data_IF_026905975296
#
_entry.id   IF_026905975296
#
_cell.length_a   1.000
_cell.length_b   1.000
_cell.length_c   1.000
_cell.angle_alpha   90.00
_cell.angle_beta   90.00
_cell.angle_gamma   90.00
#
_symmetry.space_group_name_H-M   'P 1'
#
loop_
_entity.id
_entity.type
_entity.pdbx_description
1 polymer ?
#
# COMPACT_ATOMS: atom_id res chain seq x y z
N UNK A 1 3.23 30.54 8.58
CA UNK A 1 2.14 29.71 8.58
C UNK A 1 1.09 28.95 7.62
N UNK A 2 1.07 29.48 6.47
CA UNK A 2 0.37 28.10 5.81
C UNK A 2 1.26 27.07 5.11
N UNK A 3 2.56 26.85 5.44
CA UNK A 3 3.28 25.39 5.34
C UNK A 3 3.37 24.58 6.24
N UNK A 4 2.85 25.57 7.58
CA UNK A 4 3.13 24.90 9.11
C UNK A 4 1.27 23.87 9.18
N UNK A 5 0.18 24.77 8.44
CA UNK A 5 -0.81 24.29 8.81
C UNK A 5 -0.84 23.24 7.20
N UNK A 6 -0.52 23.03 6.39
CA UNK A 6 -0.36 22.18 5.55
C UNK A 6 0.04 20.91 6.64
N UNK A 7 1.55 21.14 6.48
CA UNK A 7 2.13 20.02 7.09
C UNK A 7 0.95 19.43 8.57
N UNK A 8 0.32 20.12 9.15
CA UNK A 8 -0.77 20.18 10.58
C UNK A 8 -1.84 19.11 9.77
N UNK A 9 -2.50 19.50 8.95
CA UNK A 9 -3.05 18.48 8.38
C UNK A 9 -2.53 17.06 7.69
N UNK A 10 -1.18 16.95 7.30
CA UNK A 10 -0.89 15.88 6.72
C UNK A 10 -0.18 15.04 7.79
N UNK A 11 -0.14 15.50 8.97
CA UNK A 11 0.16 15.02 9.88
C UNK A 11 -1.07 14.37 10.62
N UNK A 12 -2.36 15.13 11.01
CA UNK A 12 -3.39 14.88 11.21
C UNK A 12 -4.24 13.26 10.59
N UNK A 13 -4.25 13.90 9.13
CA UNK A 13 -4.84 12.67 8.28
C UNK A 13 -3.70 10.95 8.50
N UNK A 14 -2.78 11.47 8.49
CA UNK A 14 -1.97 10.32 8.72
C UNK A 14 -1.80 9.34 10.68
N UNK A 15 -2.16 10.59 10.97
CA UNK A 15 -2.23 9.71 12.67
C UNK A 15 -3.91 9.45 12.55
N UNK A 16 -4.94 9.86 11.72
CA UNK A 16 -6.23 9.24 11.52
C UNK A 16 -5.74 7.79 11.15
N UNK A 17 -5.49 7.87 10.01
CA UNK A 17 -5.24 6.18 9.34
C UNK A 17 -4.43 5.54 10.81
N UNK A 18 -3.25 5.63 11.26
CA UNK A 18 -2.72 4.99 11.95
C UNK A 18 -3.42 4.58 13.20
N UNK A 19 -4.16 5.64 14.16
CA UNK A 19 -4.84 5.56 15.42
C UNK A 19 -6.48 4.98 14.97
N UNK A 20 -6.94 5.34 14.09
CA UNK A 20 -8.40 5.28 14.23
C UNK A 20 -8.58 3.82 13.15
N UNK A 21 -7.99 4.13 12.41
CA UNK A 21 -8.20 3.08 10.92
C UNK A 21 -7.68 1.94 10.97
N UNK A 22 -6.89 1.81 12.28
CA UNK A 22 -5.93 0.76 12.61
C UNK A 22 -4.98 0.08 11.23
N UNK A 23 -4.97 1.13 10.26
CA UNK A 23 -4.28 1.17 8.76
C UNK A 23 -2.84 1.08 8.77
N UNK A 24 -2.20 -0.11 9.77
CA UNK A 24 -1.04 -0.52 10.00
C UNK A 24 0.38 0.03 8.61
N UNK A 25 -0.28 0.46 8.10
CA UNK A 25 0.83 0.27 7.00
C UNK A 25 2.36 1.15 7.73
N UNK A 26 3.34 0.22 8.36
CA UNK A 26 4.64 0.88 8.58
C UNK A 26 5.04 2.38 7.76
N UNK A 27 4.75 2.30 6.52
CA UNK A 27 5.17 3.47 5.97
C UNK A 27 4.25 4.70 6.12
N UNK A 28 2.97 4.67 6.54
CA UNK A 28 1.77 5.53 6.86
C UNK A 28 2.94 6.13 8.22
N UNK A 29 3.25 5.38 9.25
CA UNK A 29 3.83 5.32 10.30
C UNK A 29 5.23 6.35 10.26
N UNK A 30 6.58 5.78 9.21
CA UNK A 30 7.47 6.45 8.70
C UNK A 30 6.89 8.06 8.04
N UNK A 31 6.14 7.87 7.24
CA UNK A 31 5.78 9.39 6.88
C UNK A 31 5.18 10.20 7.83
N UNK A 32 4.30 9.85 8.69
CA UNK A 32 3.46 10.07 9.69
C UNK A 32 4.71 10.69 10.46
N UNK A 33 5.92 10.20 11.19
CA UNK A 33 6.87 10.57 11.68
C UNK A 33 7.51 11.51 10.55
N UNK A 34 7.65 11.65 9.83
CA UNK A 34 8.41 12.50 8.86
C UNK A 34 7.43 13.78 8.90
N UNK A 35 6.13 13.65 8.84
CA UNK A 35 5.33 14.80 8.35
C UNK A 35 5.76 15.60 10.25
N UNK A 36 5.29 14.69 11.20
CA UNK A 36 5.21 15.55 12.46
C UNK A 36 7.03 16.32 12.93
N UNK A 37 8.20 15.45 12.61
CA UNK A 37 8.96 16.01 12.30
C UNK A 37 8.97 17.19 11.99
N UNK A 38 8.64 17.49 10.68
CA UNK A 38 8.56 18.76 9.91
C UNK A 38 7.69 19.69 10.46
N UNK A 39 6.63 19.74 11.11
CA UNK A 39 6.12 20.70 11.63
C UNK A 39 6.77 20.97 12.70
N UNK A 40 7.35 20.44 13.67
CA UNK A 40 8.35 20.75 15.11
C UNK A 40 8.93 21.36 14.58
N UNK A 41 9.78 20.88 13.49
CA UNK A 41 11.47 21.52 13.08
C UNK A 41 10.50 22.78 12.21
N UNK A 42 9.62 23.50 12.30
CA UNK A 42 8.61 24.98 11.75
C UNK A 42 8.59 25.69 13.03
N UNK A 43 7.81 24.83 14.11
CA UNK A 43 6.97 25.28 15.42
C UNK A 43 8.38 25.90 16.25
N UNK A 44 9.54 25.49 15.73
CA UNK A 44 10.52 25.93 16.41
C UNK A 44 11.52 26.97 16.20
N UNK A 45 11.22 28.34 15.72
CA UNK A 45 12.02 29.49 15.18
C UNK A 45 11.20 30.33 14.57
N UNK A 46 10.77 31.47 15.66
CA UNK A 46 10.09 32.69 15.75
C UNK A 46 11.32 33.58 14.41
N UNK A 47 12.69 33.83 15.25
CA UNK A 47 13.70 34.14 14.40
C UNK A 47 14.63 34.00 13.06
N UNK A 48 14.38 34.46 12.23
CA UNK A 48 14.66 35.17 11.28
C UNK A 48 15.20 33.83 10.12
N UNK A 49 14.94 33.05 9.65
CA UNK A 49 14.87 32.10 8.32
C UNK A 49 13.39 31.73 8.29
N UNK A 50 13.35 31.77 6.83
CA UNK A 50 11.75 30.83 6.00
C UNK A 50 12.68 29.53 6.36
N UNK A 51 12.23 28.80 7.50
CA UNK A 51 11.41 27.48 7.47
C UNK A 51 11.22 26.64 6.08
N UNK A 52 12.13 26.00 5.38
CA UNK A 52 12.28 24.93 4.55
C UNK A 52 12.78 23.70 5.51
N UNK A 53 11.93 22.65 5.25
CA UNK A 53 12.69 21.32 5.36
C UNK A 53 13.57 21.19 5.30
N UNK A 54 14.32 20.79 7.01
CA UNK A 54 15.55 20.24 6.82
C UNK A 54 16.01 19.73 5.91
N UNK A 55 17.22 20.06 4.92
CA UNK A 55 17.67 19.24 3.76
C UNK A 55 18.02 17.63 3.84
N UNK A 56 17.97 17.55 5.20
CA UNK A 56 18.34 16.08 5.20
C UNK A 56 17.42 15.01 5.31
N UNK A 57 15.81 15.86 6.22
CA UNK A 57 14.24 14.90 6.39
C UNK A 57 13.91 15.18 4.85
N UNK A 58 14.69 16.10 4.15
CA UNK A 58 13.95 16.30 3.04
C UNK A 58 14.33 15.17 2.27
N UNK A 59 15.24 15.05 2.04
CA UNK A 59 16.20 13.54 1.28
C UNK A 59 16.03 12.42 1.81
N UNK A 60 15.64 11.71 3.09
CA UNK A 60 14.97 10.70 3.47
C UNK A 60 13.75 10.47 3.16
N UNK A 61 12.54 11.04 3.13
CA UNK A 61 11.45 11.34 2.79
C UNK A 61 11.53 10.87 1.53
N UNK A 62 12.63 11.63 0.58
CA UNK A 62 12.83 11.12 -1.10
C UNK A 62 13.46 9.78 -1.36
N UNK A 63 14.15 9.18 -0.89
CA UNK A 63 14.88 7.96 -0.51
C UNK A 63 14.02 7.03 -0.07
N UNK A 64 13.21 7.12 0.58
CA UNK A 64 12.21 6.19 1.37
C UNK A 64 11.03 6.10 0.49
N UNK A 65 10.25 7.48 -0.08
CA UNK A 65 9.45 7.59 -1.84
C UNK A 65 10.03 6.57 -2.66
N UNK A 66 11.01 6.52 -3.12
CA UNK A 66 11.73 5.71 -4.20
C UNK A 66 11.83 4.30 -4.08
N UNK A 67 12.09 3.61 -2.49
CA UNK A 67 12.31 2.65 -2.08
C UNK A 67 11.03 2.05 -1.96
N UNK A 68 9.56 2.97 -1.74
CA UNK A 68 8.46 2.06 -1.67
C UNK A 68 8.18 1.83 -3.09
N UNK A 69 8.02 2.74 -3.90
CA UNK A 69 7.30 1.81 -5.34
C UNK A 69 8.43 1.23 -6.15
N UNK A 70 10.02 1.32 -5.32
CA UNK A 70 11.29 -0.08 -5.92
C UNK A 70 10.80 -1.20 -5.38
N UNK A 71 9.78 -1.22 -4.35
CA UNK A 71 9.51 -2.50 -3.62
C UNK A 71 8.46 -2.90 -3.71
N UNK A 72 7.09 -1.67 -3.93
CA UNK A 72 5.95 -2.26 -5.12
C UNK A 72 5.89 -3.08 -5.98
N UNK A 73 6.98 -2.60 -7.21
CA UNK A 73 7.56 -2.89 -8.28
C UNK A 73 8.05 -4.50 -8.17
N UNK A 74 8.81 -4.66 -7.01
CA UNK A 74 10.04 -5.81 -6.76
C UNK A 74 8.89 -6.59 -6.66
N UNK A 75 7.68 -6.15 -5.58
CA UNK A 75 6.85 -7.70 -5.48
C UNK A 75 6.40 -8.12 -5.95
N UNK A 76 5.99 -7.22 -7.39
CA UNK A 76 4.96 -7.62 -8.34
C UNK A 76 6.04 -9.20 -9.23
N UNK A 77 6.57 -8.54 -9.06
CA UNK A 77 7.48 -9.70 -9.78
C UNK A 77 7.79 -11.02 -9.30
N UNK A 78 6.92 -11.54 -9.54
CA UNK A 78 6.35 -13.38 -8.97
C UNK A 78 5.15 -13.64 -9.59
N UNK A 79 5.43 -14.94 -9.96
CA UNK A 79 4.64 -16.28 -11.01
C UNK A 79 3.17 -15.24 -10.93
N UNK A 80 2.25 -15.40 -10.08
CA UNK A 80 0.78 -15.17 -9.69
C UNK A 80 0.62 -14.07 -10.69
N UNK A 81 1.42 -12.91 -10.44
CA UNK A 81 1.05 -11.47 -10.45
C UNK A 81 1.01 -11.85 -12.35
N UNK A 82 2.06 -12.08 -13.02
CA UNK A 82 1.95 -12.44 -14.51
C UNK A 82 0.93 -13.41 -14.86
N UNK A 83 0.38 -14.34 -14.31
CA UNK A 83 -0.84 -14.74 -14.98
C UNK A 83 -2.44 -13.82 -14.48
N UNK A 84 -2.73 -13.82 -15.91
CA UNK A 84 -3.89 -13.02 -15.55
C UNK A 84 -4.82 -13.70 -15.38
N UNK A 85 -5.00 -14.78 -15.01
CA UNK A 85 -6.33 -15.74 -14.45
C UNK A 85 -6.10 -15.57 -12.60
N UNK A 86 -5.38 -14.98 -11.88
CA UNK A 86 -5.19 -14.54 -10.69
C UNK A 86 -4.57 -13.43 -10.12
N UNK A 87 -3.92 -12.41 -11.35
CA UNK A 87 -3.52 -11.58 -11.15
C UNK A 87 -4.22 -10.12 -10.64
N UNK A 88 -3.31 -9.56 -9.43
CA UNK A 88 -4.24 -8.41 -8.93
C UNK A 88 -4.45 -7.25 -10.15
N UNK A 89 -3.50 -7.06 -10.71
CA UNK A 89 -3.61 -6.67 -12.35
C UNK A 89 -5.20 -6.64 -13.03
N UNK A 90 -5.12 -7.77 -13.24
CA UNK A 90 -6.47 -8.00 -13.91
C UNK A 90 -7.76 -8.37 -13.19
N UNK A 91 -7.49 -8.82 -12.11
CA UNK A 91 -8.84 -8.70 -11.35
C UNK A 91 -9.04 -6.96 -10.87
N UNK A 92 -8.27 -6.16 -10.64
CA UNK A 92 -8.74 -5.03 -10.32
C UNK A 92 -8.83 -4.04 -11.73
N UNK A 93 -8.69 -4.43 -12.94
CA UNK A 93 -9.07 -3.96 -13.98
C UNK A 93 -10.96 -4.55 -14.42
N UNK A 94 -11.00 -5.95 -14.36
CA UNK A 94 -12.18 -6.51 -13.77
C UNK A 94 -13.29 -5.78 -13.53
N UNK A 95 -12.66 -5.12 -11.99
CA UNK A 95 -13.66 -4.95 -10.90
C UNK A 95 -13.78 -3.26 -11.60
N UNK A 96 -13.08 -2.79 -12.78
CA UNK A 96 -13.34 -1.18 -13.48
C UNK A 96 -15.02 -1.95 -14.35
N UNK A 97 -14.59 -2.54 -15.13
CA UNK A 97 -15.26 -3.29 -16.12
C UNK A 97 -17.02 -3.47 -15.39
N UNK A 98 -16.86 -4.19 -13.99
CA UNK A 98 -17.81 -4.41 -13.38
C UNK A 98 -18.38 -6.27 -13.88
N UNK A 99 -18.31 -6.66 -12.93
CA UNK A 99 -19.29 -8.22 -13.04
C UNK A 99 -20.09 -7.65 -13.55
N UNK A 100 -20.98 -7.84 -15.26
CA UNK A 100 -22.67 -8.06 -15.35
C UNK A 100 -22.73 -6.67 -15.75
N UNK A 101 -21.92 -5.66 -15.51
CA UNK A 101 -21.86 -4.31 -15.95
C UNK A 101 -21.47 -4.04 -17.53
N UNK A 102 -21.98 -4.21 -18.76
CA UNK A 102 -21.41 -3.84 -20.09
C UNK A 102 -21.31 -2.74 -19.87
N UNK A 103 -20.07 -2.19 -19.25
CA UNK A 103 -19.43 -0.46 -19.96
C UNK A 103 -19.27 -0.57 -21.23
N UNK A 104 -19.75 -0.16 -22.15
CA UNK A 104 -19.88 0.08 -23.72
C UNK A 104 -18.65 0.41 -24.72
N UNK A 105 -17.24 0.35 -23.38
CA UNK A 105 -15.67 1.31 -23.73
C UNK A 105 -14.89 -0.16 -23.38
N UNK A 106 -15.08 -1.27 -22.76
CA UNK A 106 -13.80 -2.42 -22.34
C UNK A 106 -14.75 -4.03 -22.63
N UNK A 107 -14.43 -4.31 -23.54
CA UNK A 107 -14.12 -5.93 -23.52
C UNK A 107 -14.08 -7.08 -22.36
N UNK A 108 -14.35 -7.82 -22.25
CA UNK A 108 -13.68 -8.96 -21.32
C UNK A 108 -12.47 -9.70 -21.80
N UNK A 109 -12.05 -9.26 -23.52
CA UNK A 109 -11.22 -9.99 -23.81
C UNK A 109 -9.75 -8.93 -23.74
N UNK A 110 -10.37 -7.82 -23.41
CA UNK A 110 -9.57 -7.04 -23.36
C UNK A 110 -8.76 -6.62 -21.41
N UNK A 111 -9.48 -6.96 -21.17
CA UNK A 111 -9.24 -6.75 -19.14
C UNK A 111 -8.31 -8.14 -18.99
N UNK A 112 -9.04 -9.46 -20.02
CA UNK A 112 -8.07 -10.40 -19.71
C UNK A 112 -6.79 -10.69 -20.10
N UNK A 113 -6.07 -9.61 -21.05
CA UNK A 113 -5.07 -9.33 -21.78
C UNK A 113 -3.71 -9.44 -20.62
N UNK A 114 -2.65 -10.01 -20.78
CA UNK A 114 -1.32 -10.45 -20.68
C UNK A 114 -0.58 -9.03 -20.16
N UNK A 115 -0.94 -8.56 -21.33
CA UNK A 115 -0.27 -6.74 -21.28
C UNK A 115 -0.48 -6.21 -20.06
N UNK A 116 -1.51 -6.36 -18.90
CA UNK A 116 -1.77 -5.53 -18.00
C UNK A 116 -0.79 -5.36 -16.97
N UNK A 117 -0.46 -7.17 -16.46
CA UNK A 117 0.68 -7.15 -15.10
C UNK A 117 1.91 -7.08 -15.34
N UNK A 118 2.18 -6.97 -17.06
CA UNK A 118 3.49 -6.10 -17.55
C UNK A 118 3.45 -4.52 -17.18
N UNK A 119 2.56 -4.11 -17.82
CA UNK A 119 2.35 -2.42 -17.95
C UNK A 119 2.41 -2.25 -16.42
N UNK A 120 1.98 -2.82 -15.64
CA UNK A 120 1.73 -2.25 -14.58
C UNK A 120 3.06 -2.44 -13.24
N UNK A 121 3.76 -3.65 -13.58
CA UNK A 121 4.76 -3.84 -13.65
C UNK A 121 6.44 -2.59 -14.09
N UNK A 122 6.00 -2.51 -15.04
CA UNK A 122 6.94 -1.48 -15.81
C UNK A 122 6.97 -0.01 -15.48
N UNK A 123 5.75 0.38 -15.10
CA UNK A 123 5.07 1.57 -14.55
C UNK A 123 5.74 2.00 -13.33
N UNK A 124 5.60 0.57 -12.12
CA UNK A 124 5.83 1.09 -11.24
C UNK A 124 7.60 0.77 -10.69
N UNK A 125 8.11 -0.05 -11.85
CA UNK A 125 9.56 0.10 -11.61
C UNK A 125 10.21 1.65 -12.22
N UNK A 126 9.22 2.45 -13.49
CA UNK A 126 10.07 3.12 -13.99
C UNK A 126 9.54 4.25 -12.97
N UNK A 127 8.59 4.53 -12.17
CA UNK A 127 8.12 5.65 -11.49
C UNK A 127 9.88 6.16 -10.26
N UNK A 128 10.19 5.45 -9.91
CA UNK A 128 11.47 5.81 -9.15
C UNK A 128 12.71 6.08 -10.29
N UNK A 129 12.74 5.85 -11.35
CA UNK A 129 13.69 6.78 -12.59
C UNK A 129 12.73 8.03 -13.12
N UNK A 130 12.02 7.82 -13.08
CA UNK A 130 11.49 9.36 -13.72
C UNK A 130 10.83 10.38 -12.39
N UNK A 131 10.86 9.95 -10.82
CA UNK A 131 11.04 10.83 -9.98
C UNK A 131 12.31 11.13 -9.57
N UNK A 132 13.28 10.17 -9.81
CA UNK A 132 15.34 10.74 -9.99
C UNK A 132 15.63 11.49 -11.02
N UNK A 133 14.99 11.47 -12.63
CA UNK A 133 15.66 12.09 -13.39
C UNK A 133 14.92 13.14 -14.03
N UNK A 134 13.61 13.39 -13.71
CA UNK A 134 12.53 14.08 -14.09
C UNK A 134 11.46 14.73 -12.78
N UNK A 135 11.27 14.76 -11.77
CA UNK A 135 11.12 15.07 -10.83
C UNK A 135 9.31 15.24 -10.90
N UNK A 136 9.70 16.37 -11.77
CA UNK A 136 8.37 17.14 -11.90
C UNK A 136 6.95 16.19 -12.82
N UNK A 137 7.35 15.99 -13.86
CA UNK A 137 7.33 14.76 -14.50
C UNK A 137 6.67 13.34 -14.07
N UNK A 138 7.79 12.78 -12.90
CA UNK A 138 7.63 11.81 -12.25
C UNK A 138 6.20 11.87 -11.04
N UNK A 139 6.23 13.00 -10.50
CA UNK A 139 5.23 13.38 -9.70
C UNK A 139 3.87 13.64 -10.38
N UNK A 140 3.51 13.41 -11.59
CA UNK A 140 2.23 13.63 -12.54
C UNK A 140 2.03 12.41 -12.55
N UNK A 141 3.18 11.55 -13.01
CA UNK A 141 2.58 10.07 -13.28
C UNK A 141 2.55 9.54 -12.53
N UNK A 142 3.06 9.49 -11.36
CA UNK A 142 2.74 8.94 -9.74
C UNK A 142 1.14 9.21 -9.53
N UNK A 143 0.43 10.57 -9.52
CA UNK A 143 -0.76 11.04 -9.33
C UNK A 143 -1.54 10.67 -10.46
N UNK A 144 -1.41 10.05 -11.59
CA UNK A 144 -2.00 9.31 -12.72
C UNK A 144 -2.15 8.04 -12.48
N UNK A 145 -1.05 7.33 -12.43
CA UNK A 145 -0.75 5.72 -11.44
C UNK A 145 -1.70 5.58 -10.53
N UNK A 146 -2.19 6.58 -9.22
CA UNK A 146 -3.08 6.51 -8.13
C UNK A 146 -4.07 6.49 -8.28
N UNK A 147 -4.66 7.48 -9.73
CA UNK A 147 -6.41 7.05 -9.96
C UNK A 147 -6.82 5.80 -10.07
N UNK A 148 -6.40 4.49 -10.40
CA UNK A 148 -6.86 3.41 -10.84
C UNK A 148 -6.82 2.89 -9.27
N UNK A 149 -5.75 2.84 -8.87
CA UNK A 149 -6.21 2.50 -7.68
C UNK A 149 -6.76 2.93 -6.79
N UNK A 150 -6.89 4.31 -6.43
CA UNK A 150 -7.82 4.76 -5.65
C UNK A 150 -9.47 3.98 -5.84
N UNK A 151 -9.81 4.04 -7.47
CA UNK A 151 -10.84 3.69 -7.54
C UNK A 151 -10.96 1.89 -7.51
N UNK A 152 -10.23 1.30 -7.65
CA UNK A 152 -10.02 -0.02 -7.15
C UNK A 152 -9.74 -0.47 -5.88
N UNK A 153 -8.77 -0.04 -5.50
CA UNK A 153 -8.09 -0.78 -4.28
C UNK A 153 -7.74 -0.36 -3.20
N UNK A 154 -7.69 1.00 -3.11
CA UNK A 154 -7.12 1.09 -1.28
C UNK A 154 -6.53 3.32 -1.79
N UNK A 155 -7.57 3.59 -1.82
CA UNK A 155 -7.62 5.36 -1.47
C UNK A 155 -6.46 5.91 -1.00
N UNK A 156 -6.43 5.16 0.55
CA UNK A 156 -5.20 6.01 1.71
C UNK A 156 -3.94 5.39 1.25
N UNK A 157 -3.31 4.54 0.15
CA UNK A 157 -2.27 4.90 -0.35
C UNK A 157 -1.79 6.49 -0.80
N UNK A 158 -2.42 6.68 -1.78
CA UNK A 158 -1.75 7.42 -2.32
C UNK A 158 -1.85 8.92 -1.17
N UNK A 159 -3.05 8.89 -0.66
CA UNK A 159 -2.75 9.93 0.40
C UNK A 159 -1.88 10.43 1.54
N UNK A 160 -1.15 9.02 1.55
CA UNK A 160 -0.02 8.60 2.45
C UNK A 160 1.48 9.53 1.68
N UNK A 161 1.87 8.58 0.57
CA UNK A 161 2.34 9.38 -0.29
C UNK A 161 2.68 10.59 -1.17
N UNK A 162 1.32 11.75 -0.65
CA UNK A 162 1.78 13.13 -0.94
C UNK A 162 2.76 13.52 -0.02
N UNK A 163 2.95 13.37 0.67
CA UNK A 163 4.24 13.92 1.56
C UNK A 163 5.82 13.61 0.24
N UNK A 164 5.61 12.21 0.29
CA UNK A 164 7.13 11.77 -0.90
C UNK A 164 6.83 12.85 -1.81
N UNK A 165 5.70 12.90 -2.69
CA UNK A 165 5.55 13.83 -3.87
C UNK A 165 5.95 15.55 -4.01
N UNK A 166 4.99 15.90 -2.74
CA UNK A 166 5.68 16.89 -2.18
C UNK A 166 7.63 17.54 -1.79
N UNK A 167 7.93 16.30 -1.77
CA UNK A 167 9.12 16.46 -1.28
C UNK A 167 9.97 16.88 -2.42
N UNK A 168 9.79 16.06 -3.30
CA UNK A 168 10.16 16.00 -5.01
C UNK A 168 9.94 17.22 -5.39
N UNK A 169 9.47 17.82 -5.15
CA UNK A 169 9.02 19.38 -5.96
C UNK A 169 9.97 20.85 -6.14
N UNK A 170 10.71 21.30 -6.42
CA UNK A 170 11.20 22.44 -6.37
C UNK A 170 11.15 23.43 -6.37
N UNK A 171 11.32 24.56 -5.93
CA UNK A 171 10.50 25.64 -5.87
C UNK A 171 9.98 26.27 -6.78
N UNK A 172 10.95 26.08 -8.53
CA UNK A 172 9.87 26.59 -9.74
C UNK A 172 8.64 25.43 -9.77
N UNK A 173 8.85 24.22 -9.57
CA UNK A 173 7.55 23.64 -9.66
C UNK A 173 6.26 23.98 -8.72
N UNK A 174 6.94 24.30 -7.44
CA UNK A 174 5.80 24.58 -6.05
C UNK A 174 5.35 26.09 -6.50
N UNK A 175 5.91 26.88 -6.98
CA UNK A 175 5.61 28.19 -7.32
C UNK A 175 4.47 28.31 -8.75
N UNK A 176 5.28 27.43 -9.77
CA UNK A 176 3.99 27.04 -10.61
C UNK A 176 2.87 26.45 -9.95
N UNK A 177 3.06 25.94 -9.34
CA UNK A 177 1.76 25.17 -8.85
C UNK A 177 0.75 26.15 -8.07
N UNK A 178 1.37 27.13 -7.57
CA UNK A 178 0.64 27.90 -6.72
C UNK A 178 -0.09 29.34 -7.89
N UNK A 179 0.65 29.64 -8.59
CA UNK A 179 0.16 30.10 -10.27
C UNK A 179 -0.58 29.69 -10.47
N UNK A 180 -1.04 28.49 -11.01
CA UNK A 180 -2.31 27.72 -11.50
C UNK A 180 -3.31 27.84 -10.84
N UNK A 181 -3.49 27.67 -9.14
CA UNK A 181 -3.78 27.68 -8.41
C UNK A 181 -4.60 29.04 -8.63
N UNK A 182 -4.14 29.58 -8.77
CA UNK A 182 -4.48 31.67 -8.73
C UNK A 182 -5.22 31.71 -10.17
N UNK A 183 -4.35 31.32 -11.20
CA UNK A 183 -5.29 31.92 -12.89
C UNK A 183 -6.04 30.68 -13.34
N UNK A 184 -6.05 29.75 -13.14
CA UNK A 184 -6.67 28.82 -13.56
C UNK A 184 -7.64 27.91 -12.62
N UNK A 185 -8.33 28.15 -11.46
CA UNK A 185 -9.02 27.95 -9.93
C UNK A 185 -10.37 26.90 -11.36
N UNK A 186 -11.09 27.80 -11.79
CA UNK A 186 -12.02 27.00 -12.66
C UNK A 186 -11.92 25.84 -13.71
N UNK A 187 -10.57 25.79 -14.02
CA UNK A 187 -10.37 24.99 -14.82
C UNK A 187 -9.71 23.46 -14.05
N UNK A 188 -9.24 23.46 -13.33
CA UNK A 188 -8.99 22.91 -12.15
C UNK A 188 -10.25 21.71 -11.17
N UNK A 189 -11.25 22.53 -11.15
CA UNK A 189 -12.30 22.18 -10.24
C UNK A 189 -13.26 21.52 -11.34
N UNK A 190 -13.70 22.24 -12.51
CA UNK A 190 -14.51 22.05 -13.47
C UNK A 190 -13.38 20.45 -14.18
N UNK A 191 -12.78 20.44 -14.77
CA UNK A 191 -12.01 19.45 -15.46
C UNK A 191 -12.14 17.87 -14.12
N UNK A 192 -11.44 18.46 -13.09
CA UNK A 192 -11.10 17.80 -11.78
C UNK A 192 -12.47 17.10 -11.03
N UNK A 193 -13.39 18.10 -10.95
CA UNK A 193 -14.81 17.60 -10.66
C UNK A 193 -15.62 16.96 -11.37
N UNK A 194 -15.58 17.44 -12.57
CA UNK A 194 -15.72 16.17 -14.08
C UNK A 194 -15.23 15.21 -14.17
N UNK A 195 -13.99 14.51 -13.97
CA UNK A 195 -12.72 13.46 -13.98
C UNK A 195 -14.00 12.71 -12.54
N UNK A 196 -13.88 12.97 -11.48
CA UNK A 196 -14.00 12.47 -10.02
C UNK A 196 -15.80 12.20 -10.56
N UNK A 197 -16.50 13.16 -11.55
CA UNK A 197 -18.31 12.93 -11.26
C UNK A 197 -18.43 11.70 -11.99
N UNK A 198 -17.77 12.17 -13.55
CA UNK A 198 -17.10 10.56 -14.49
C UNK A 198 -16.63 9.31 -13.73
N UNK A 199 -15.82 9.21 -13.33
CA UNK A 199 -15.34 8.19 -12.32
C UNK A 199 -16.46 7.24 -11.67
N UNK A 200 -17.36 8.30 -10.88
CA UNK A 200 -18.22 7.67 -9.89
C UNK A 200 -19.48 7.44 -10.32
N UNK A 201 -20.10 7.90 -11.43
CA UNK A 201 -20.52 7.45 -12.13
C UNK A 201 -20.83 6.28 -13.59
N UNK A 202 -19.60 6.25 -13.76
CA UNK A 202 -19.05 4.67 -14.38
C UNK A 202 -18.73 3.80 -13.30
N UNK A 203 -17.97 3.78 -12.04
CA UNK A 203 -17.33 3.09 -11.19
C UNK A 203 -17.96 2.52 -10.04
N UNK A 204 -19.00 3.46 -9.59
CA UNK A 204 -19.55 3.28 -8.16
C UNK A 204 -21.04 3.59 -8.34
N UNK A 205 -22.36 2.97 -9.03
CA UNK A 205 -23.38 3.39 -8.96
C UNK A 205 -24.26 2.39 -7.43
N UNK A 206 -24.77 3.52 -6.25
CA UNK A 206 -24.62 3.28 -5.17
C UNK A 206 -24.01 2.91 -3.96
N UNK A 207 -22.58 2.64 -4.42
CA UNK A 207 -21.42 3.00 -3.40
C UNK A 207 -21.57 4.33 -2.31
N UNK A 208 -22.36 5.57 -2.71
CA UNK A 208 -21.88 6.52 -2.18
C UNK A 208 -22.53 6.46 -0.74
N UNK A 209 -23.47 5.52 -0.14
CA UNK A 209 -24.58 5.45 1.03
C UNK A 209 -23.66 4.63 1.69
N UNK A 210 -22.49 3.26 1.29
CA UNK A 210 -21.57 2.82 2.01
C UNK A 210 -20.52 3.40 2.58
N UNK A 211 -19.63 3.89 1.67
CA UNK A 211 -18.20 4.19 1.56
C UNK A 211 -18.24 5.80 1.67
N UNK A 212 -18.28 6.50 2.21
CA UNK A 212 -18.49 7.99 1.73
C UNK A 212 -16.83 8.57 1.47
N UNK A 213 -16.05 7.87 2.39
CA UNK A 213 -14.56 8.53 2.90
C UNK A 213 -14.04 8.05 1.62
N UNK A 214 -13.89 6.97 0.64
CA UNK A 214 -13.38 6.73 -0.18
C UNK A 214 -13.64 8.02 -1.49
N UNK A 215 -15.14 7.90 -1.79
CA UNK A 215 -15.50 8.95 -2.79
C UNK A 215 -14.94 10.57 -2.53
N UNK A 216 -14.88 11.07 -1.18
CA UNK A 216 -14.26 11.95 -0.60
C UNK A 216 -12.73 11.89 -1.19
N UNK A 217 -12.14 10.95 -1.01
CA UNK A 217 -10.37 10.38 -1.41
C UNK A 217 -10.15 10.19 -3.00
N UNK A 218 -10.94 9.87 -3.32
CA UNK A 218 -11.08 9.92 -4.78
C UNK A 218 -11.40 11.18 -5.65
N UNK A 219 -12.14 12.19 -5.29
CA UNK A 219 -12.65 13.06 -5.86
C UNK A 219 -11.50 14.15 -5.37
N UNK A 220 -10.73 14.37 -4.21
CA UNK A 220 -9.76 15.11 -4.39
C UNK A 220 -8.36 14.39 -4.61
N UNK A 221 -8.34 13.05 -5.49
CA UNK A 221 -7.19 12.62 -6.39
C UNK A 221 -7.09 13.19 -7.53
N UNK A 222 -8.50 13.13 -8.12
CA UNK A 222 -8.78 13.86 -9.59
C UNK A 222 -8.84 15.30 -9.56
N UNK A 223 -8.99 16.09 -8.14
CA UNK A 223 -8.18 17.59 -8.22
C UNK A 223 -7.19 17.75 -7.95
N UNK A 224 -6.28 16.64 -7.65
CA UNK A 224 -4.95 16.99 -7.43
C UNK A 224 -4.42 16.47 -8.75
N UNK A 225 -4.60 15.17 -9.24
CA UNK A 225 -4.12 14.84 -10.58
C UNK A 225 -4.66 16.26 -11.58
N UNK A 226 -5.26 16.23 -11.68
CA UNK A 226 -5.91 17.68 -12.36
C UNK A 226 -4.87 18.72 -12.65
N UNK A 227 -4.63 19.64 -11.15
CA UNK A 227 -3.85 20.43 -10.38
C UNK A 227 -2.28 20.28 -11.13
N UNK A 228 -1.87 19.28 -11.21
CA UNK A 228 -0.57 18.67 -11.96
C UNK A 228 -0.29 18.80 -12.93
N UNK A 229 -1.67 18.17 -13.90
CA UNK A 229 -1.37 18.15 -15.21
C UNK A 229 -1.58 19.39 -15.91
N UNK A 230 -2.67 19.87 -15.42
CA UNK A 230 -2.88 21.30 -15.99
C UNK A 230 -1.35 22.35 -15.49
N UNK A 231 -1.29 22.42 -14.62
CA UNK A 231 0.37 22.91 -14.22
C UNK A 231 1.00 22.71 -14.92
N UNK A 232 1.70 20.85 -15.58
CA UNK A 232 2.74 20.70 -16.06
C UNK A 232 2.35 21.36 -17.66
N UNK A 233 1.01 21.55 -18.23
CA UNK A 233 0.72 21.86 -19.30
C UNK A 233 0.20 23.33 -19.23
N UNK A 234 0.50 24.56 -18.42
CA UNK A 234 0.58 25.54 -19.01
C UNK A 234 1.76 26.60 -18.46
N UNK A 235 2.53 25.69 -17.36
CA UNK A 235 3.96 26.11 -16.96
C UNK A 235 5.29 25.97 -18.47
N UNK A 236 6.07 27.27 -18.10
CA UNK A 236 7.10 27.12 -18.53
C UNK A 236 7.91 25.76 -19.35
N UNK A 237 8.13 25.29 -20.00
CA UNK A 237 8.49 23.91 -20.15
C UNK A 237 9.39 23.38 -19.26
N UNK A 238 10.47 23.87 -18.75
CA UNK A 238 11.32 24.12 -18.12
C UNK A 238 11.48 23.54 -16.54
N UNK A 239 9.89 24.41 -16.24
CA UNK A 239 9.64 24.29 -15.19
C UNK A 239 9.56 22.54 -14.80
N UNK A 240 8.54 22.10 -15.22
CA UNK A 240 7.84 20.73 -14.34
C UNK A 240 9.12 19.73 -15.63
N UNK A 241 9.08 19.78 -16.93
CA UNK A 241 10.38 18.96 -17.74
C UNK A 241 11.75 19.38 -17.67
N UNK A 242 12.46 20.32 -17.06
CA UNK A 242 13.52 20.20 -16.56
C UNK A 242 14.16 19.22 -15.94
N UNK A 243 15.43 18.94 -16.70
CA UNK A 243 16.73 17.65 -15.88
C UNK A 243 16.77 18.26 -14.69
N UNK A 244 16.58 18.27 -13.57
CA UNK A 244 17.13 18.38 -12.39
C UNK A 244 17.49 17.07 -11.74
N UNK A 245 18.50 16.78 -12.40
CA UNK A 245 19.39 15.28 -11.80
C UNK A 245 19.76 16.17 -10.16
N UNK A 246 19.65 15.47 -9.04
CA UNK A 246 20.22 15.46 -6.91
C UNK A 246 20.61 16.32 -7.45
N UNK A 247 20.96 17.85 -7.57
CA UNK A 247 22.47 18.69 -7.27
C UNK A 247 22.15 19.40 -5.99
N UNK A 248 22.35 18.85 -4.90
CA UNK A 248 22.35 19.08 -3.80
C UNK A 248 23.95 19.03 -3.64
N UNK A 249 24.12 20.33 -3.21
CA UNK A 249 25.46 20.91 -2.68
C UNK A 249 25.26 20.64 -1.32
N UNK A 250 25.89 19.51 -0.51
CA UNK A 250 25.32 19.22 0.70
C UNK A 250 26.16 18.36 1.62
N UNK A 251 26.19 18.99 2.67
CA UNK A 251 26.83 18.91 4.48
C UNK A 251 26.60 17.21 4.12
N UNK A 252 27.29 16.11 4.55
CA UNK A 252 27.58 14.88 4.06
C UNK A 252 27.10 14.30 5.95
N UNK A 253 26.51 14.80 6.31
CA UNK A 253 26.06 13.97 7.59
C UNK A 253 24.00 14.13 7.44
N UNK A 254 23.98 15.19 6.12
CA UNK A 254 22.52 14.79 6.49
C UNK A 254 22.10 14.21 5.32
N UNK A 255 23.08 13.37 4.32
CA UNK A 255 22.81 12.52 3.15
C UNK A 255 23.11 11.22 3.73
N UNK A 256 23.42 10.71 5.08
CA UNK A 256 23.90 9.45 6.25
C UNK A 256 22.27 9.78 6.49
N UNK A 257 21.92 10.47 7.28
CA UNK A 257 21.07 10.00 7.93
C UNK A 257 19.83 9.43 6.50
N UNK A 258 19.75 10.47 5.09
CA UNK A 258 18.66 9.72 4.38
C UNK A 258 19.20 8.61 3.65
N UNK A 259 20.00 8.34 4.09
CA UNK A 259 20.34 6.93 2.90
C UNK A 259 20.46 5.68 4.37
N UNK A 260 20.31 6.30 5.39
CA UNK A 260 20.02 4.82 6.48
C UNK A 260 18.69 5.02 6.38
N UNK A 261 17.71 5.70 6.57
CA UNK A 261 16.42 5.71 6.76
C UNK A 261 15.93 5.18 5.64
N UNK A 262 16.15 5.09 4.06
CA UNK A 262 15.99 4.37 3.34
C UNK A 262 16.21 2.65 3.14
N UNK A 263 17.84 3.00 3.68
CA UNK A 263 18.25 1.84 3.24
C UNK A 263 17.36 0.63 4.83
N UNK A 264 17.41 1.38 5.85
CA UNK A 264 16.66 0.67 6.92
C UNK A 264 15.19 -0.30 6.56
N UNK A 265 14.26 0.71 5.48
CA UNK A 265 13.58 0.79 5.23
C UNK A 265 13.07 -0.28 3.78
N UNK A 266 14.47 -0.29 3.13
CA UNK A 266 14.62 -1.42 1.85
C UNK A 266 14.47 -2.72 2.64
N UNK A 267 15.71 -2.74 3.64
CA UNK A 267 15.63 -4.17 4.44
C UNK A 267 14.80 -4.40 4.85
N UNK A 268 13.89 -3.69 5.53
CA UNK A 268 12.17 -4.47 6.41
C UNK A 268 11.36 -4.64 4.92
N UNK A 269 11.54 -4.28 3.63
CA UNK A 269 11.04 -4.23 2.73
C UNK A 269 11.22 -5.64 1.94
N UNK A 270 12.61 -5.87 2.26
CA UNK A 270 12.85 -7.46 1.79
C UNK A 270 12.87 -8.61 2.80
N UNK A 271 12.16 -8.26 3.59
CA UNK A 271 11.49 -9.52 4.65
C UNK A 271 10.81 -10.27 4.20
N UNK A 272 10.25 -9.91 3.31
CA UNK A 272 8.53 -10.79 3.20
C UNK A 272 9.66 -12.38 2.21
N UNK A 273 11.16 -12.13 1.65
CA UNK A 273 11.81 -13.19 0.88
C UNK A 273 12.20 -14.03 2.03
N UNK A 274 12.64 -13.50 3.42
CA UNK A 274 12.95 -14.09 4.73
C UNK A 274 12.49 -14.82 5.23
N UNK A 275 11.27 -14.97 4.96
CA UNK A 275 10.43 -15.36 5.58
C UNK A 275 9.82 -14.62 7.34
N UNK A 276 10.55 -13.16 7.26
CA UNK A 276 9.85 -12.52 8.37
C UNK A 276 9.25 -11.17 8.69
N UNK A 277 8.59 -10.93 7.48
CA UNK A 277 7.26 -10.47 7.93
C UNK A 277 7.00 -10.02 5.99
N UNK A 278 5.40 -10.25 5.97
CA UNK A 278 4.75 -9.65 5.10
C UNK A 278 4.25 -8.17 5.16
N UNK A 279 3.26 -7.83 6.13
CA UNK A 279 2.33 -6.47 6.20
C UNK A 279 3.73 -5.85 6.02
N UNK A 280 3.32 -4.38 5.16
CA UNK A 280 3.81 -3.23 5.64
C UNK A 280 5.51 -3.20 5.19
N UNK A 281 5.26 -4.20 4.40
CA UNK A 281 6.73 -4.29 3.28
C UNK A 281 7.00 -3.51 1.84
N UNK A 282 5.56 -2.68 1.41
CA UNK A 282 5.66 -2.46 0.68
C UNK A 282 4.95 -3.20 -0.45
N UNK A 283 4.22 -4.62 -0.18
CA UNK A 283 3.99 -6.20 -0.74
C UNK A 283 2.78 -5.90 -1.11
N UNK A 284 2.17 -4.45 -0.94
CA UNK A 284 0.69 -4.76 -1.70
C UNK A 284 0.19 -4.94 -3.12
N UNK A 285 -1.35 -5.96 -3.59
CA UNK A 285 -1.42 -5.58 -4.52
C UNK A 285 -0.63 -6.92 -5.82
N UNK A 286 0.20 -7.49 -4.75
CA UNK A 286 1.11 -8.27 -5.53
C UNK A 286 1.49 -9.61 -6.38
N UNK A 287 0.25 -10.22 -5.59
CA UNK A 287 -0.15 -11.31 -5.46
C UNK A 287 1.26 -12.35 -5.30
N UNK A 288 2.20 -12.24 -4.12
CA UNK A 288 3.40 -12.46 -3.24
C UNK A 288 3.09 -13.48 -2.60
N UNK A 289 3.55 -14.63 -2.69
CA UNK A 289 3.30 -15.78 -1.18
C UNK A 289 4.89 -16.17 -1.53
N UNK A 290 4.92 -15.91 0.23
CA UNK A 290 6.46 -16.45 1.18
C UNK A 290 6.23 -17.64 1.46
N UNK A 291 5.03 -18.72 1.52
CA UNK A 291 4.49 -19.94 2.23
C UNK A 291 5.61 -21.20 1.41
N UNK A 292 5.67 -22.20 2.40
CA UNK A 292 6.30 -23.23 2.00
C UNK A 292 5.76 -24.19 0.55
N UNK A 293 6.37 -24.65 -0.48
CA UNK A 293 6.14 -24.70 -2.07
C UNK A 293 5.45 -23.84 -2.59
N UNK A 294 4.64 -23.25 -2.06
CA UNK A 294 4.23 -22.01 -2.60
C UNK A 294 4.46 -20.63 -3.05
N UNK A 295 6.02 -20.64 -3.08
CA UNK A 295 6.73 -19.10 -2.98
C UNK A 295 6.68 -18.90 -4.16
N UNK A 296 6.74 -17.78 -4.66
CA UNK A 296 5.95 -17.57 -5.90
C UNK A 296 7.16 -16.45 -6.85
N UNK A 297 8.08 -15.94 -5.95
CA UNK A 297 9.00 -14.85 -6.70
C UNK A 297 9.76 -15.15 -7.68
N UNK A 298 10.10 -14.23 -8.42
CA UNK A 298 10.97 -14.48 -9.50
C UNK A 298 12.61 -14.41 -9.37
N UNK A 299 12.30 -13.47 -8.73
CA UNK A 299 14.08 -13.05 -8.21
C UNK A 299 14.89 -13.30 -6.70
N UNK A 300 14.04 -13.96 -5.99
CA UNK A 300 14.62 -14.54 -4.23
C UNK A 300 13.62 -15.91 -4.82
N UNK A 301 14.74 -16.76 -4.64
CA UNK A 301 14.49 -18.47 -4.75
C UNK A 301 13.94 -18.89 -2.67
N UNK A 302 13.60 -19.63 -2.46
CA UNK A 302 12.94 -20.20 -1.59
C UNK A 302 13.73 -20.59 -0.92
N UNK A 303 14.70 -20.75 -1.02
CA UNK A 303 16.12 -21.04 -0.48
C UNK A 303 16.43 -20.18 0.66
N UNK A 304 16.51 -18.76 0.16
CA UNK A 304 16.60 -17.51 1.31
C UNK A 304 15.38 -17.49 2.72
N UNK A 305 14.51 -18.24 2.35
CA UNK A 305 13.83 -18.19 3.48
C UNK A 305 13.99 -18.85 4.87
N UNK A 306 13.87 -17.87 6.15
CA UNK A 306 14.40 -18.71 7.48
C UNK A 306 13.33 -19.42 8.10
N UNK A 307 12.18 -19.02 7.54
CA UNK A 307 11.46 -19.71 8.43
C UNK A 307 9.75 -19.62 7.87
N UNK A 308 8.77 -20.93 8.57
CA UNK A 308 7.72 -20.82 7.41
C UNK A 308 6.61 -20.21 8.68
N UNK A 309 6.32 -18.96 7.87
CA UNK A 309 5.35 -18.34 8.99
C UNK A 309 3.95 -18.93 9.46
N UNK A 310 3.68 -19.77 8.20
CA UNK A 310 2.22 -20.23 8.25
C UNK A 310 1.64 -21.57 9.03
N UNK A 311 1.09 -21.50 9.97
CA UNK A 311 0.34 -22.47 10.26
C UNK A 311 -0.65 -23.60 9.52
N UNK A 312 -0.79 -24.67 9.41
CA UNK A 312 -1.86 -25.45 8.71
C UNK A 312 -2.62 -26.34 9.30
N UNK A 313 -3.98 -26.07 9.34
CA UNK A 313 -4.89 -26.75 10.38
C UNK A 313 -5.67 -27.73 9.84
N UNK A 314 -4.60 -29.48 9.82
CA UNK A 314 -5.15 -30.12 9.17
C UNK A 314 -6.36 -30.70 9.71
N UNK A 315 -7.09 -30.63 10.57
CA UNK A 315 -8.47 -30.74 11.31
C UNK A 315 -8.67 -30.15 12.77
N UNK A 316 -9.46 -29.66 12.56
CA UNK A 316 -10.46 -28.84 13.93
C UNK A 316 -11.56 -29.66 14.35
N UNK A 317 -12.32 -29.96 15.31
CA UNK A 317 -13.53 -30.81 15.75
C UNK A 317 -14.45 -29.94 16.61
N UNK A 318 -15.02 -29.16 16.38
CA UNK A 318 -15.99 -27.91 16.87
C UNK A 318 -16.81 -29.65 17.54
N UNK A 319 -17.35 -29.01 18.46
CA UNK A 319 -18.74 -29.89 19.53
C UNK A 319 -19.50 -30.04 18.38
N UNK A 320 -20.38 -31.53 18.97
CA UNK A 320 -21.15 -31.79 17.90
C UNK A 320 -22.56 -31.08 17.73
N UNK A 321 -22.89 -30.82 16.60
CA UNK A 321 -24.09 -29.59 15.96
C UNK A 321 -24.01 -27.89 16.27
N UNK A 322 -22.74 -27.49 16.18
CA UNK A 322 -22.50 -26.20 16.73
C UNK A 322 -21.73 -25.86 15.44
N UNK A 323 -21.35 -26.37 14.99
CA UNK A 323 -20.31 -25.70 13.30
C UNK A 323 -20.73 -26.34 11.87
N UNK A 324 -21.42 -25.44 11.27
CA UNK A 324 -21.14 -25.75 9.87
C UNK A 324 -20.20 -26.19 9.70
N UNK A 325 -19.99 -27.77 8.92
CA UNK A 325 -19.45 -28.53 8.22
C UNK A 325 -18.16 -27.62 7.11
N UNK A 326 -19.14 -26.89 6.01
CA UNK A 326 -18.33 -26.01 5.46
C UNK A 326 -17.47 -25.06 6.38
N UNK A 327 -17.75 -24.44 7.26
CA UNK A 327 -16.82 -23.84 8.31
C UNK A 327 -15.78 -24.70 8.25
N UNK A 328 -15.66 -25.37 8.93
CA UNK A 328 -14.57 -26.24 9.59
C UNK A 328 -13.50 -26.49 7.99
N UNK A 329 -14.32 -26.46 6.89
CA UNK A 329 -13.99 -26.57 5.68
C UNK A 329 -13.30 -25.04 5.26
N UNK A 330 -13.32 -24.25 5.38
CA UNK A 330 -12.88 -23.15 5.19
C UNK A 330 -11.74 -23.01 6.12
N UNK A 331 -11.77 -23.55 7.64
CA UNK A 331 -10.86 -23.82 8.40
C UNK A 331 -9.19 -24.34 7.62
N UNK A 332 -9.77 -25.44 7.12
CA UNK A 332 -8.66 -26.62 7.04
C UNK A 332 -8.57 -26.23 5.55
N UNK A 333 -8.76 -25.25 4.81
CA UNK A 333 -8.55 -25.14 3.10
C UNK A 333 -7.52 -23.80 3.21
N UNK A 334 -7.41 -23.15 4.62
CA UNK A 334 -6.37 -21.85 4.57
C UNK A 334 -5.25 -21.63 5.32
N UNK A 335 -4.42 -21.20 5.04
CA UNK A 335 -2.99 -20.85 5.59
C UNK A 335 -3.32 -19.93 6.99
N UNK A 336 -2.70 -19.73 8.00
CA UNK A 336 -2.93 -19.34 9.07
C UNK A 336 -2.19 -18.50 9.77
N UNK A 337 -2.05 -17.24 9.48
CA UNK A 337 -0.95 -16.41 10.78
C UNK A 337 -1.29 -17.08 12.02
N UNK A 338 -0.02 -16.85 12.83
CA UNK A 338 -0.44 -16.71 14.65
C UNK A 338 -1.42 -15.91 14.95
N UNK A 339 -0.94 -14.84 14.48
CA UNK A 339 -1.90 -13.36 14.92
C UNK A 339 -3.25 -13.83 14.31
N UNK A 340 -3.30 -14.39 12.99
CA UNK A 340 -4.48 -14.81 12.91
C UNK A 340 -5.57 -15.92 13.46
N UNK A 341 -5.04 -16.89 13.53
CA UNK A 341 -5.45 -18.48 14.15
C UNK A 341 -5.67 -17.90 15.35
N UNK A 342 -5.08 -16.77 16.30
CA UNK A 342 -5.67 -16.57 17.58
C UNK A 342 -6.91 -15.63 17.76
N UNK A 343 -6.80 -14.80 17.15
CA UNK A 343 -8.04 -14.13 16.95
C UNK A 343 -8.91 -15.01 16.36
N UNK A 344 -8.95 -16.01 15.08
CA UNK A 344 -9.94 -16.71 15.00
C UNK A 344 -10.34 -17.65 16.52
N UNK A 345 -9.46 -18.19 16.86
CA UNK A 345 -9.75 -19.28 18.45
C UNK A 345 -10.54 -18.03 19.33
N UNK A 346 -10.07 -16.52 19.78
CA UNK A 346 -10.87 -15.98 20.18
C UNK A 346 -12.44 -16.19 19.91
N UNK A 347 -12.56 -15.85 18.61
CA UNK A 347 -13.87 -15.83 18.17
C UNK A 347 -14.93 -17.16 18.58
N UNK A 348 -13.97 -17.97 18.33
CA UNK A 348 -14.64 -19.70 18.10
C UNK A 348 -14.92 -19.59 19.58
N UNK A 349 -13.74 -19.73 20.60
CA UNK A 349 -14.19 -19.79 22.13
C UNK A 349 -15.12 -18.93 22.65
N UNK A 350 -15.19 -17.64 22.28
CA UNK A 350 -16.51 -16.70 22.41
C UNK A 350 -17.98 -17.48 22.25
N UNK A 351 -17.85 -17.94 21.28
CA UNK A 351 -19.34 -18.43 20.57
C UNK A 351 -19.22 -19.88 20.77
N UNK A 352 -18.54 -20.73 21.17
CA UNK A 352 -18.34 -22.11 21.62
C UNK A 352 -17.30 -22.11 22.73
N UNK A 353 -17.60 -22.46 23.71
CA UNK A 353 -16.94 -22.28 25.02
C UNK A 353 -16.59 -23.81 25.54
N UNK A 354 -17.19 -24.60 24.79
CA UNK A 354 -17.00 -26.30 25.11
C UNK A 354 -15.40 -26.51 24.43
N UNK A 355 -15.15 -27.94 24.17
CA UNK A 355 -13.38 -28.37 24.24
C UNK A 355 -13.82 -28.59 22.35
N UNK A 356 -12.39 -27.81 22.36
CA UNK A 356 -12.12 -27.44 20.77
C UNK A 356 -10.88 -28.06 20.70
N UNK A 357 -11.04 -29.29 19.87
CA UNK A 357 -9.79 -29.60 19.68
C UNK A 357 -8.96 -29.81 18.00
N UNK A 358 -8.12 -29.48 18.08
CA UNK A 358 -7.12 -28.50 16.76
C UNK A 358 -6.40 -29.65 16.79
N UNK A 359 -5.87 -30.27 15.49
CA UNK A 359 -4.42 -30.62 15.32
C UNK A 359 -3.68 -29.96 13.74
N UNK A 360 -2.73 -29.80 13.17
CA UNK A 360 -2.18 -29.37 12.10
C UNK A 360 -0.66 -29.60 12.17
N UNK A 361 0.27 -28.55 11.59
CA UNK A 361 1.65 -28.20 11.36
C UNK A 361 1.74 -26.86 11.52
N UNK A 362 2.75 -26.56 12.19
CA UNK A 362 3.75 -25.18 12.19
C UNK A 362 5.02 -25.44 12.33
N UNK A 363 6.00 -24.52 11.03
CA UNK A 363 7.43 -24.76 11.05
C UNK A 363 8.20 -26.06 10.86
N UNK A 364 6.95 -26.99 9.89
CA UNK A 364 7.06 -28.31 9.61
C UNK A 364 7.08 -29.35 10.89
N UNK A 365 6.84 -29.11 12.62
CA UNK A 365 6.43 -29.49 13.61
C UNK A 365 4.56 -30.12 13.15
N UNK A 366 4.09 -31.40 13.52
CA UNK A 366 3.18 -31.29 14.02
C UNK A 366 2.61 -30.69 15.59
N UNK A 367 1.51 -30.48 15.68
CA UNK A 367 0.82 -30.05 16.78
C UNK A 367 -0.62 -30.59 16.87
N UNK A 368 -0.93 -31.34 18.11
CA UNK A 368 -2.55 -31.25 18.32
C UNK A 368 -2.79 -30.87 20.17
N UNK A 369 -3.66 -30.09 20.18
CA UNK A 369 -4.34 -29.72 21.12
C UNK A 369 -5.52 -30.23 21.38
N UNK A 370 -6.05 -30.55 22.52
CA UNK A 370 -7.57 -31.66 22.91
C UNK A 370 -8.58 -30.69 22.99
N UNK A 371 -7.97 -29.46 23.53
CA UNK A 371 -9.10 -27.82 24.06
C UNK A 371 -7.97 -27.02 23.66
N UNK A 372 -8.34 -26.43 22.68
CA UNK A 372 -7.86 -25.43 21.98
C UNK A 372 -8.26 -23.80 23.12
N UNK A 373 -9.64 -24.11 23.66
CA UNK A 373 -9.91 -22.92 24.43
C UNK A 373 -9.43 -22.70 25.63
N UNK A 374 -9.30 -24.07 26.18
CA UNK A 374 -8.42 -23.96 27.59
C UNK A 374 -7.13 -24.17 27.45
N UNK A 375 -5.95 -24.43 26.83
CA UNK A 375 -4.73 -24.74 25.99
C UNK A 375 -3.90 -23.53 25.78
N UNK A 376 -4.85 -23.10 24.53
CA UNK A 376 -4.32 -22.07 23.78
C UNK A 376 -3.44 -22.50 23.01
N UNK A 377 -2.90 -22.10 21.76
CA UNK A 377 -1.85 -22.04 20.98
C UNK A 377 -0.66 -23.01 21.60
N UNK A 378 0.11 -24.08 20.81
CA UNK A 378 1.27 -24.52 21.38
C UNK A 378 2.61 -23.91 20.90
N UNK A 379 2.35 -22.68 20.89
CA UNK A 379 2.98 -21.99 19.85
C UNK A 379 3.36 -20.45 20.81
N UNK A 380 4.58 -19.72 20.65
CA UNK A 380 4.84 -18.42 21.39
C UNK A 380 3.72 -17.40 20.23
N UNK A 381 2.82 -16.81 21.29
CA UNK A 381 2.12 -15.60 20.60
C UNK A 381 3.35 -14.56 20.39
N UNK A 382 3.17 -13.61 19.26
CA UNK A 382 4.08 -13.10 19.20
C UNK A 382 4.15 -11.66 20.21
N UNK A 383 4.97 -11.32 20.50
CA UNK A 383 5.33 -9.90 21.39
C UNK A 383 3.99 -8.76 21.64
N UNK A 384 3.83 -8.82 20.58
CA UNK A 384 2.49 -7.57 19.67
C UNK A 384 1.27 -8.54 19.57
N UNK A 385 0.70 -8.71 20.44
CA UNK A 385 -0.91 -9.28 20.17
C UNK A 385 -1.12 -8.12 19.21
N UNK A 386 -2.29 -8.53 18.45
CA UNK A 386 -2.73 -7.93 17.44
C UNK A 386 -2.30 -7.65 15.98
N UNK A 387 -0.71 -7.26 16.15
CA UNK A 387 -0.03 -6.70 14.83
C UNK A 387 -0.17 -7.94 13.54
N UNK A 388 -0.74 -7.77 12.78
CA UNK A 388 -0.48 -8.72 11.60
C UNK A 388 0.63 -8.26 11.09
N UNK A 389 1.53 -9.51 11.28
CA UNK A 389 2.81 -8.90 10.60
C UNK A 389 2.93 -10.23 9.40
N UNK A 390 2.18 -10.80 9.21
CA UNK A 390 1.36 -12.17 7.52
C UNK A 390 0.66 -11.85 7.09
N UNK A 391 0.59 -12.06 5.62
CA UNK A 391 -0.87 -12.28 5.46
C UNK A 391 -1.57 -13.05 5.60
N UNK A 392 -3.06 -12.55 5.80
CA UNK A 392 -4.25 -13.35 5.88
C UNK A 392 -5.46 -13.42 4.24
N UNK A 393 -5.76 -15.30 4.90
CA UNK A 393 -6.71 -15.48 3.74
C UNK A 393 -5.70 -16.34 2.86
N UNK A 394 -4.72 -16.65 3.16
CA UNK A 394 -4.38 -17.37 1.81
C UNK A 394 -4.67 -18.82 2.13
N UNK A 395 -5.19 -19.20 0.96
CA UNK A 395 -5.74 -20.82 0.56
C UNK A 395 -4.26 -21.59 0.46
N UNK A 396 -4.33 -23.39 0.85
CA UNK A 396 -3.56 -23.66 0.69
C UNK A 396 -2.86 -24.11 -1.02
N UNK A 397 -3.82 -23.74 -1.87
CA UNK A 397 -3.43 -24.42 -2.76
C UNK A 397 -2.77 -23.07 -3.61
N UNK A 398 -1.66 -23.72 -4.84
CA UNK A 398 -1.35 -22.23 -5.57
C UNK A 398 -1.82 -22.83 -7.02
N UNK A 399 -2.22 -21.76 -7.72
CA UNK A 399 -1.76 -20.09 -7.54
C UNK A 399 -2.66 -19.81 -6.79
N UNK A 400 -2.64 -18.17 -6.11
CA UNK A 400 -3.20 -17.84 -4.96
C UNK A 400 -4.19 -16.15 -5.84
N UNK A 401 -5.52 -15.96 -6.14
CA UNK A 401 -6.44 -14.93 -6.33
C UNK A 401 -5.58 -13.70 -5.60
N UNK A 402 -5.62 -12.64 -6.10
CA UNK A 402 -5.49 -11.87 -5.19
C UNK A 402 -6.58 -11.27 -4.09
N UNK A 403 -5.73 -11.37 -2.53
CA UNK A 403 -6.53 -11.30 -1.25
C UNK A 403 -7.21 -9.86 -1.31
N UNK A 404 -7.17 -8.67 -2.00
CA UNK A 404 -7.21 -7.83 -1.61
C UNK A 404 -8.79 -7.33 -1.85
#
# INVERSE_FOLDING_TARGET
>A
RGAALGWGLAALGAATGILALQDQLTQSAYLFGCAVAALFAHAGSEAERPARLGPGLRHAIRGLTLVVYLLAGLHKLNRDFFDPSVSCATAGLAALVGEGQATPLWSEAWVAQRAWPIAFVALELSLPIWLALRPGLGVVLLALFHLPLTIIFAPGFAFTMLTGWLAFLGEPELEALRRTARRHPVLVLAIGGAGAALSRALFFPGRWGRDPDWVIKEAILWLIATWLVVTAATSRPRAFTGRAVWRSSRPLASTRFAWAAAALFLLHGLTPYLGLGFHRTGAMLSNLRIDRGCHNSLLFPEALRLADPYVVVDRIDFAPGRADPAYADTVTERLWSIAALERAREHWCKKHPEPLAMEGRHEGRAFAVADLCKEGLPFATPWFAGMRRFQVNLTRHCPQRCVH
#
